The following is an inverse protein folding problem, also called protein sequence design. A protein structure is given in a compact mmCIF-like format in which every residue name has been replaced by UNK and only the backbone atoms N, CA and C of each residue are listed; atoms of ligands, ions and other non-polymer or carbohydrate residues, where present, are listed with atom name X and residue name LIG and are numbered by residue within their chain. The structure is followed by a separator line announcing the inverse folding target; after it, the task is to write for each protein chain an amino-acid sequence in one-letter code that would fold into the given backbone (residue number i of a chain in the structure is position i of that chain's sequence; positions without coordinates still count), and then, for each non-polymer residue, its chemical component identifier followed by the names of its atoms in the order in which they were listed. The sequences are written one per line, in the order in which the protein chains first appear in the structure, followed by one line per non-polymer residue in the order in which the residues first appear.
data_IF_738476047943
#
_entry.id   IF_738476047943
#
_cell.length_a   1.000
_cell.length_b   1.000
_cell.length_c   1.000
_cell.angle_alpha   90.00
_cell.angle_beta   90.00
_cell.angle_gamma   90.00
#
_symmetry.space_group_name_H-M   'P 1'
#
loop_
_entity.id
_entity.type
_entity.pdbx_description
1 polymer ?
#
# COMPACT_ATOMS: atom_id res chain seq x y z
N UNK A 1 10.50 -3.16 -18.31
CA UNK A 1 9.73 -3.11 -17.07
C UNK A 1 8.77 -2.19 -16.47
N UNK A 2 8.08 -1.84 -16.70
CA UNK A 2 7.23 -0.67 -16.09
C UNK A 2 6.78 -0.21 -14.87
N UNK A 3 7.06 0.18 -14.72
CA UNK A 3 6.70 0.58 -12.71
C UNK A 3 6.05 2.34 -12.91
N UNK A 4 5.52 2.04 -11.70
CA UNK A 4 4.69 3.33 -11.25
C UNK A 4 4.70 3.93 -10.13
N UNK A 5 4.89 5.15 -9.51
CA UNK A 5 5.28 5.07 -8.71
C UNK A 5 3.95 5.52 -7.69
N UNK A 6 4.80 5.01 -6.23
CA UNK A 6 3.23 4.45 -5.76
C UNK A 6 3.88 5.42 -4.23
N UNK A 7 2.61 6.12 -3.41
CA UNK A 7 2.87 6.70 -2.04
C UNK A 7 2.43 5.97 -1.03
N UNK A 8 2.86 5.53 0.26
CA UNK A 8 2.24 5.15 1.28
C UNK A 8 1.36 6.39 1.74
N UNK A 9 0.25 6.36 2.53
CA UNK A 9 -0.89 7.34 3.27
C UNK A 9 -0.23 7.46 4.93
N UNK A 10 0.18 6.31 5.41
CA UNK A 10 0.37 6.20 6.29
C UNK A 10 1.83 6.36 7.40
N UNK A 11 1.70 6.94 8.06
CA UNK A 11 3.57 7.03 9.04
C UNK A 11 3.34 5.97 9.26
N UNK A 12 4.87 5.79 9.21
CA UNK A 12 5.71 4.26 9.73
C UNK A 12 5.69 3.51 8.81
N UNK A 13 6.25 2.17 9.16
CA UNK A 13 6.89 1.32 8.23
C UNK A 13 6.54 0.76 7.79
N UNK A 14 6.04 0.80 6.33
CA UNK A 14 5.54 -0.38 5.59
C UNK A 14 5.92 -1.15 4.85
N UNK A 15 5.78 -2.76 4.93
CA UNK A 15 6.41 -4.03 3.70
C UNK A 15 5.17 -4.28 3.00
N UNK A 16 5.91 -4.60 1.99
CA UNK A 16 4.69 -5.15 1.03
C UNK A 16 5.73 -5.81 -0.12
N UNK A 17 4.72 -7.29 -0.12
CA UNK A 17 5.49 -8.11 -1.20
C UNK A 17 4.73 -8.29 -2.36
N UNK A 18 4.98 -7.97 -3.59
CA UNK A 18 5.00 -7.99 -5.01
C UNK A 18 4.45 -9.69 -5.35
N UNK A 19 3.02 -9.80 -5.07
CA UNK A 19 2.66 -11.00 -5.92
C UNK A 19 3.05 -11.50 -7.09
N UNK A 20 2.85 -10.88 -7.94
CA UNK A 20 3.58 -11.05 -9.48
C UNK A 20 5.01 -10.86 -9.74
N UNK A 21 5.73 -9.58 -9.21
CA UNK A 21 7.17 -9.44 -9.22
C UNK A 21 8.13 -9.99 -8.22
N UNK A 22 7.10 -10.47 -7.15
CA UNK A 22 8.13 -11.27 -5.76
C UNK A 22 9.01 -9.66 -5.25
N UNK A 23 8.99 -9.17 -5.83
CA UNK A 23 10.03 -7.79 -5.09
C UNK A 23 9.36 -7.37 -3.54
N UNK A 24 9.84 -7.00 -2.84
CA UNK A 24 9.89 -6.35 -1.83
C UNK A 24 9.68 -4.86 -1.43
N UNK A 25 8.57 -4.47 -1.55
CA UNK A 25 8.76 -2.92 -1.12
C UNK A 25 8.57 -2.55 0.27
N UNK A 26 9.27 -1.77 0.66
CA UNK A 26 9.45 -0.62 2.04
C UNK A 26 9.20 0.43 1.89
N UNK A 27 8.12 0.90 2.74
CA UNK A 27 8.08 2.38 2.47
C UNK A 27 8.04 2.87 3.83
N UNK A 28 8.83 3.55 4.09
CA UNK A 28 9.26 4.67 5.79
C UNK A 28 8.76 5.84 5.27
N UNK A 29 8.58 6.90 6.70
CA UNK A 29 8.13 8.34 6.37
C UNK A 29 8.90 8.98 5.68
N UNK A 30 10.24 8.95 5.42
CA UNK A 30 11.64 9.22 4.63
C UNK A 30 11.58 9.46 3.42
N UNK A 31 11.13 7.84 2.80
CA UNK A 31 11.14 7.37 1.54
C UNK A 31 9.08 6.52 1.63
N UNK A 32 8.16 7.55 1.57
CA UNK A 32 7.44 6.92 1.11
C UNK A 32 6.83 6.77 -0.45
N UNK A 33 7.29 7.60 -0.79
CA UNK A 33 7.00 6.72 -2.51
C UNK A 33 8.33 6.09 -3.02
N UNK A 34 7.93 4.86 -3.43
CA UNK A 34 8.66 3.85 -4.38
C UNK A 34 8.05 3.75 -5.91
N UNK A 35 8.74 3.30 -6.65
CA UNK A 35 8.62 2.12 -7.79
C UNK A 35 8.04 1.42 -7.31
N UNK A 36 6.69 0.74 -8.23
CA UNK A 36 6.30 -0.52 -7.56
C UNK A 36 6.08 -1.46 -9.71
N UNK A 37 5.88 -2.10 -9.69
CA UNK A 37 5.69 -3.00 -11.03
C UNK A 37 4.19 -2.90 -11.48
N UNK A 38 3.77 -2.29 -12.25
CA UNK A 38 2.58 -2.13 -12.51
C UNK A 38 1.45 -3.84 -12.52
N UNK A 39 2.30 -4.94 -12.66
CA UNK A 39 1.54 -5.75 -12.53
C UNK A 39 1.15 -5.98 -10.75
N UNK A 40 1.92 -5.43 -9.81
CA UNK A 40 1.56 -5.15 -8.61
C UNK A 40 0.77 -4.63 -8.03
N UNK A 41 0.11 -3.52 -8.71
CA UNK A 41 -0.51 -2.56 -8.30
C UNK A 41 -1.79 -2.74 -8.06
N UNK A 42 -2.73 -3.39 -8.85
CA UNK A 42 -4.22 -4.18 -8.40
C UNK A 42 -4.27 -4.62 -6.86
N UNK A 43 -3.22 -5.32 -5.99
CA UNK A 43 -2.80 -6.63 -5.18
C UNK A 43 -2.58 -4.88 -4.27
N UNK A 44 -1.59 -3.68 -4.36
CA UNK A 44 -1.24 -3.00 -3.65
C UNK A 44 -2.03 -1.94 -3.20
N UNK A 45 -3.14 -1.88 -4.29
CA UNK A 45 -4.16 -0.41 -4.06
C UNK A 45 -5.42 -1.19 -3.34
N UNK A 46 -5.38 -2.60 -3.61
CA UNK A 46 -6.36 -3.04 -2.60
C UNK A 46 -6.11 -3.12 -1.04
N UNK A 47 -5.38 -3.68 -0.82
CA UNK A 47 -4.81 -3.12 0.53
C UNK A 47 -5.06 -1.89 1.51
N UNK A 48 -6.11 -2.37 2.37
CA UNK A 48 -6.50 -1.55 3.35
C UNK A 48 -6.21 -1.35 4.93
N UNK A 49 -6.23 -0.91 5.52
CA UNK A 49 -6.22 -0.65 6.91
C UNK A 49 -7.53 -0.51 7.41
N UNK A 50 -7.95 -1.77 7.87
CA UNK A 50 -9.23 -2.32 8.35
C UNK A 50 -8.70 -1.62 10.23
N UNK A 51 -10.12 -0.68 10.82
CA UNK A 51 -10.34 -0.65 12.12
C UNK A 51 -11.55 -0.37 12.68
N UNK A 52 -11.98 -0.85 13.58
CA UNK A 52 -12.88 -1.55 14.28
C UNK A 52 -13.93 -2.42 13.61
N UNK A 53 -14.95 -2.14 13.30
CA UNK A 53 -15.51 -3.67 13.42
C UNK A 53 -16.31 -4.99 14.56
N UNK A 54 -15.68 -4.45 15.49
CA UNK A 54 -15.88 -5.35 16.79
C UNK A 54 -16.99 -5.12 17.56
N UNK A 55 -18.21 -5.38 18.31
CA UNK A 55 -18.85 -5.26 19.11
C UNK A 55 -19.74 -4.14 18.86
N UNK A 56 -20.38 -4.21 17.54
CA UNK A 56 -21.38 -3.18 16.91
C UNK A 56 -20.95 -2.33 16.22
N UNK A 57 -19.16 -2.01 16.16
CA UNK A 57 -18.86 -0.59 15.90
C UNK A 57 -18.83 -0.94 14.63
N UNK A 58 -18.74 0.73 13.69
CA UNK A 58 -18.74 0.52 11.79
C UNK A 58 -17.54 0.07 12.01
N UNK A 59 -17.22 -0.63 10.46
CA UNK A 59 -16.10 -0.82 10.47
C UNK A 59 -15.29 0.19 9.55
N UNK A 60 -14.38 0.56 9.40
CA UNK A 60 -13.78 1.97 8.76
C UNK A 60 -12.22 1.32 8.40
N UNK A 61 -12.48 1.43 6.75
CA UNK A 61 -11.40 1.02 6.00
C UNK A 61 -10.93 2.04 5.57
N UNK A 62 -9.62 2.21 5.66
CA UNK A 62 -8.19 3.56 5.42
C UNK A 62 -7.75 3.07 3.80
N UNK A 63 -7.52 3.45 2.57
CA UNK A 63 -6.77 3.01 2.17
C UNK A 63 -5.12 3.44 2.75
N UNK A 64 -3.99 2.53 2.27
CA UNK A 64 -3.08 2.79 2.58
C UNK A 64 -1.75 2.93 1.75
N UNK A 65 -2.10 3.10 0.43
CA UNK A 65 -1.51 3.55 -0.95
C UNK A 65 -2.30 4.34 -1.66
N UNK A 66 -1.48 5.17 -2.55
CA UNK A 66 -2.11 5.49 -3.99
C UNK A 66 -1.38 6.01 -4.99
N UNK A 67 -1.43 5.88 -6.31
CA UNK A 67 -0.91 6.34 -7.41
C UNK A 67 -0.10 8.22 -7.41
N UNK A 68 1.21 7.96 -7.57
CA UNK A 68 1.24 9.30 -7.22
C UNK A 68 2.04 9.38 -9.30
N UNK A 69 1.54 10.70 -9.42
CA UNK A 69 2.01 11.15 -11.27
C UNK A 69 2.76 11.93 -11.56
#
# INVERSE_FOLDING_TARGET
METQLVKCLLNGTWVVHGIFSRNMYTFTPEQSTLPVDIRDLPDILAKTNVDGGCCGRPRTETQIFELVE
#
